data_IF_591095001301
#
_entry.id   IF_591095001301
#
_cell.length_a   1.000
_cell.length_b   1.000
_cell.length_c   1.000
_cell.angle_alpha   90.00
_cell.angle_beta   90.00
_cell.angle_gamma   90.00
#
_symmetry.space_group_name_H-M   'P 1'
#
loop_
_entity.id
_entity.type
_entity.pdbx_description
1 polymer ?
#
# COMPACT_ATOMS: atom_id res chain seq x y z
N UNK A 1 -16.28 35.16 51.53
CA UNK A 1 -17.06 35.32 50.29
C UNK A 1 -17.15 33.30 50.15
N UNK A 2 -17.77 32.94 49.69
CA UNK A 2 -18.08 31.43 49.14
C UNK A 2 -17.56 31.29 48.19
N UNK A 3 -17.04 29.86 48.35
CA UNK A 3 -16.30 29.22 46.87
C UNK A 3 -17.15 29.14 45.85
N UNK A 4 -18.54 28.69 46.49
CA UNK A 4 -19.40 28.74 45.48
C UNK A 4 -19.78 29.58 45.01
N UNK A 5 -20.31 30.84 45.03
CA UNK A 5 -20.37 31.96 44.31
C UNK A 5 -19.22 32.62 43.40
N UNK A 6 -17.97 31.93 43.38
CA UNK A 6 -16.96 33.02 42.63
C UNK A 6 -17.53 31.39 41.09
N UNK A 7 -17.21 30.19 41.56
CA UNK A 7 -17.64 29.23 40.28
C UNK A 7 -18.94 29.85 39.99
N UNK A 8 -20.06 29.68 40.16
CA UNK A 8 -21.50 30.27 39.45
C UNK A 8 -21.40 31.91 39.08
N UNK A 9 -20.91 32.35 39.38
CA UNK A 9 -20.66 33.74 38.78
C UNK A 9 -19.68 33.68 37.65
N UNK A 10 -18.57 32.87 37.70
CA UNK A 10 -18.07 32.24 36.49
C UNK A 10 -18.51 31.68 35.24
N UNK A 11 -19.87 30.54 36.15
CA UNK A 11 -20.12 29.47 34.92
C UNK A 11 -21.59 30.70 34.35
N UNK A 12 -21.91 31.08 35.11
CA UNK A 12 -23.01 32.50 34.73
C UNK A 12 -22.31 33.62 33.65
N UNK A 13 -21.22 34.10 33.70
CA UNK A 13 -20.64 34.69 32.47
C UNK A 13 -20.00 34.37 31.66
N UNK A 14 -19.51 32.75 31.63
CA UNK A 14 -19.09 31.87 30.45
C UNK A 14 -20.20 31.57 29.44
N UNK A 15 -21.93 31.63 30.40
CA UNK A 15 -22.92 30.92 29.66
C UNK A 15 -23.73 32.16 28.86
N UNK A 16 -23.65 33.24 29.26
CA UNK A 16 -23.86 34.78 29.05
C UNK A 16 -22.61 35.13 27.11
N UNK A 17 -21.92 34.93 27.82
CA UNK A 17 -20.35 34.69 26.57
C UNK A 17 -20.91 33.59 25.43
N UNK A 18 -21.30 32.93 25.55
CA UNK A 18 -21.28 32.00 25.10
C UNK A 18 -22.54 32.03 23.80
N UNK A 19 -23.62 32.64 24.76
CA UNK A 19 -25.30 33.04 24.17
C UNK A 19 -25.19 34.27 23.19
N UNK A 20 -23.96 35.15 23.64
CA UNK A 20 -23.77 36.09 22.51
C UNK A 20 -22.49 36.33 21.39
N UNK A 21 -22.14 34.98 21.54
CA UNK A 21 -21.48 33.96 20.47
C UNK A 21 -22.29 33.46 19.39
N UNK A 22 -22.74 32.86 19.90
CA UNK A 22 -24.05 31.73 19.70
C UNK A 22 -25.22 32.36 18.27
N UNK A 23 -24.87 33.44 19.04
CA UNK A 23 -26.57 34.60 18.55
C UNK A 23 -26.09 35.02 17.41
N UNK A 24 -24.80 35.74 17.46
CA UNK A 24 -24.46 36.47 16.32
C UNK A 24 -23.74 35.71 14.97
N UNK A 25 -25.24 36.18 13.81
CA UNK A 25 -25.17 35.23 12.48
C UNK A 25 -24.03 34.97 12.04
N UNK A 26 -22.87 35.80 12.11
CA UNK A 26 -21.88 35.65 11.49
C UNK A 26 -20.75 34.53 11.98
N UNK A 27 -21.04 34.79 13.09
CA UNK A 27 -19.76 33.79 13.57
C UNK A 27 -20.46 32.55 13.46
N UNK A 28 -21.96 32.24 13.88
CA UNK A 28 -22.41 30.67 13.47
C UNK A 28 -22.62 30.38 11.85
N UNK A 29 -22.36 31.21 10.73
CA UNK A 29 -22.11 30.99 9.41
C UNK A 29 -20.20 30.44 9.63
N UNK A 30 -19.43 31.21 9.90
CA UNK A 30 -18.10 31.20 10.01
C UNK A 30 -17.60 29.97 11.26
N UNK A 31 -18.59 29.49 11.83
CA UNK A 31 -18.27 28.35 12.42
C UNK A 31 -19.01 27.03 11.39
N UNK A 32 -19.99 27.63 11.68
CA UNK A 32 -20.94 26.03 9.90
C UNK A 32 -19.49 25.56 8.86
N UNK A 33 -18.92 27.09 8.42
CA UNK A 33 -17.93 26.69 7.08
C UNK A 33 -16.82 26.25 7.97
N UNK A 34 -16.41 26.09 8.82
CA UNK A 34 -15.15 25.58 9.43
C UNK A 34 -15.49 23.99 9.86
N UNK A 35 -16.72 23.69 10.38
CA UNK A 35 -16.77 22.28 10.86
C UNK A 35 -17.11 21.59 9.71
N UNK A 36 -18.10 22.13 8.70
CA UNK A 36 -18.37 21.38 7.82
C UNK A 36 -16.89 21.40 6.59
N UNK A 37 -16.19 22.71 6.25
CA UNK A 37 -14.81 22.42 5.73
C UNK A 37 -13.84 20.95 6.41
N UNK A 38 -13.85 21.22 8.24
CA UNK A 38 -13.13 19.64 9.20
C UNK A 38 -13.73 18.55 8.23
N UNK A 39 -14.72 18.29 7.99
CA UNK A 39 -15.48 16.63 7.48
C UNK A 39 -15.45 16.68 6.29
N UNK A 40 -14.99 17.40 5.62
CA UNK A 40 -15.24 17.46 3.64
C UNK A 40 -13.44 17.01 3.68
N UNK A 41 -12.26 17.84 4.83
CA UNK A 41 -11.18 17.57 4.62
C UNK A 41 -10.96 16.33 4.75
N UNK A 42 -11.37 15.42 3.58
CA UNK A 42 -10.41 14.18 4.00
C UNK A 42 -9.32 14.55 3.64
N UNK A 43 -8.37 14.54 4.95
CA UNK A 43 -7.31 13.95 4.61
C UNK A 43 -6.22 13.68 5.44
N UNK A 44 -6.68 12.46 6.25
CA UNK A 44 -6.73 11.34 7.13
C UNK A 44 -5.19 11.06 7.22
N UNK A 45 -4.57 11.62 7.88
CA UNK A 45 -3.19 11.11 8.90
C UNK A 45 -2.83 9.50 8.39
N UNK A 46 -4.28 9.01 8.60
CA UNK A 46 -4.04 7.34 8.21
C UNK A 46 -3.85 7.38 6.62
N UNK A 47 -4.65 7.58 5.61
CA UNK A 47 -4.38 7.88 4.47
C UNK A 47 -3.16 7.98 3.81
N UNK A 48 -2.40 8.77 4.76
CA UNK A 48 -0.74 8.85 4.45
C UNK A 48 -0.06 7.30 4.82
N UNK A 49 -0.18 7.27 6.29
CA UNK A 49 0.52 5.93 6.41
C UNK A 49 0.08 4.62 5.34
N UNK A 50 -1.23 4.05 5.12
CA UNK A 50 -1.49 3.36 4.07
C UNK A 50 -1.05 3.42 2.97
N UNK A 51 -0.40 4.24 2.25
CA UNK A 51 0.24 5.36 1.02
C UNK A 51 1.59 4.80 0.94
N UNK A 52 2.04 5.33 2.29
CA UNK A 52 3.51 4.87 2.59
C UNK A 52 3.96 3.15 2.65
N UNK A 53 3.54 2.71 3.05
CA UNK A 53 3.19 0.98 3.46
C UNK A 53 3.30 0.51 2.20
N UNK A 54 1.75 1.20 0.96
CA UNK A 54 1.78 1.04 -0.48
C UNK A 54 2.99 1.04 -1.04
N UNK A 55 3.51 2.33 -1.48
CA UNK A 55 4.82 2.98 -1.67
C UNK A 55 5.92 2.00 -1.29
N UNK A 56 6.01 1.15 -0.53
CA UNK A 56 7.80 0.10 0.37
C UNK A 56 6.76 -1.45 -0.47
N UNK A 57 5.45 -1.36 -0.44
CA UNK A 57 5.23 -2.56 -1.15
C UNK A 57 5.62 -2.81 -2.59
N UNK A 58 5.14 -1.73 -3.09
CA UNK A 58 5.18 -1.37 -4.83
C UNK A 58 6.78 -1.11 -5.16
N UNK A 59 7.66 -1.05 -4.27
CA UNK A 59 9.16 -0.65 -4.47
C UNK A 59 9.61 -2.23 -3.79
N UNK A 60 9.53 -2.65 -3.06
CA UNK A 60 9.85 -4.27 -2.86
C UNK A 60 9.48 -4.96 -4.15
N UNK A 61 8.54 -5.09 -4.74
CA UNK A 61 7.69 -6.11 -5.87
C UNK A 61 8.31 -5.55 -7.05
N UNK A 62 9.29 -4.37 -7.28
CA UNK A 62 10.03 -4.16 -8.50
C UNK A 62 10.98 -4.19 -8.79
N UNK A 63 11.96 -4.28 -6.93
CA UNK A 63 12.98 -5.00 -6.60
C UNK A 63 13.54 -6.64 -7.36
N UNK A 64 11.83 -7.10 -6.61
CA UNK A 64 11.94 -8.40 -7.13
C UNK A 64 11.91 -8.69 -8.47
N UNK A 65 10.98 -8.22 -9.11
CA UNK A 65 11.34 -8.37 -10.45
C UNK A 65 11.90 -8.19 -11.31
N UNK A 66 12.87 -7.09 -11.03
CA UNK A 66 14.65 -6.42 -11.60
C UNK A 66 15.19 -7.53 -11.77
N UNK A 67 15.11 -8.79 -9.84
CA UNK A 67 15.96 -9.82 -9.93
C UNK A 67 15.78 -10.88 -10.81
N UNK A 68 14.09 -10.76 -11.42
CA UNK A 68 13.89 -12.26 -11.89
C UNK A 68 13.81 -11.86 -13.64
N UNK A 69 14.41 -10.96 -13.35
CA UNK A 69 14.35 -10.65 -15.04
C UNK A 69 15.61 -10.55 -15.36
N UNK A 70 16.84 -10.32 -14.61
CA UNK A 70 18.66 -10.70 -14.04
C UNK A 70 18.76 -11.95 -14.47
N UNK A 71 18.10 -13.10 -14.13
CA UNK A 71 18.11 -14.67 -13.69
C UNK A 71 17.64 -14.89 -14.94
N UNK A 72 16.13 -14.20 -15.55
CA UNK A 72 15.63 -14.96 -17.03
C UNK A 72 16.80 -14.60 -18.42
N UNK A 73 17.26 -13.30 -18.58
CA UNK A 73 18.34 -13.30 -18.97
C UNK A 73 19.43 -14.00 -19.02
N UNK A 74 19.94 -13.73 -18.15
CA UNK A 74 21.10 -15.01 -17.81
C UNK A 74 20.68 -16.44 -18.23
N UNK A 75 19.38 -17.36 -18.04
CA UNK A 75 18.93 -18.44 -18.80
C UNK A 75 18.73 -18.39 -19.88
N UNK A 76 18.23 -17.13 -20.68
CA UNK A 76 18.06 -16.37 -22.11
C UNK A 76 19.34 -17.02 -22.61
N UNK A 77 20.71 -16.27 -22.16
CA UNK A 77 21.84 -15.86 -22.81
C UNK A 77 22.45 -17.88 -22.50
N UNK A 78 22.51 -18.53 -22.14
CA UNK A 78 22.70 -19.83 -21.70
C UNK A 78 22.24 -20.72 -22.71
N UNK A 79 21.00 -20.40 -22.89
CA UNK A 79 20.50 -21.30 -24.17
C UNK A 79 20.46 -20.59 -25.21
N UNK A 80 20.69 -19.39 -25.25
CA UNK A 80 21.06 -18.92 -26.97
C UNK A 80 22.46 -19.24 -27.36
N UNK A 81 23.75 -18.99 -26.67
CA UNK A 81 25.08 -19.15 -26.69
C UNK A 81 25.73 -20.32 -27.31
N UNK A 82 25.40 -21.47 -26.18
CA UNK A 82 25.54 -22.76 -26.88
C UNK A 82 24.17 -23.72 -26.74
N UNK A 83 24.23 -24.27 -28.01
CA UNK A 83 23.48 -25.51 -28.62
C UNK A 83 23.80 -26.52 -27.86
N UNK A 84 24.78 -26.92 -26.89
CA UNK A 84 24.41 -28.32 -25.60
C UNK A 84 24.15 -28.01 -24.85
N UNK A 85 23.87 -27.07 -24.27
CA UNK A 85 22.64 -26.33 -22.89
C UNK A 85 21.51 -26.60 -23.44
N UNK A 86 21.22 -25.54 -24.73
CA UNK A 86 19.52 -25.71 -25.35
C UNK A 86 19.08 -27.13 -25.89
N UNK A 87 20.19 -28.43 -25.96
CA UNK A 87 20.10 -29.35 -26.25
C UNK A 87 19.75 -30.31 -25.11
N UNK A 88 20.50 -30.16 -23.83
CA UNK A 88 20.05 -30.63 -22.75
C UNK A 88 19.09 -30.04 -21.83
N UNK A 89 18.98 -28.87 -21.59
CA UNK A 89 17.66 -27.96 -21.07
C UNK A 89 15.70 -28.44 -21.96
N UNK A 90 16.17 -28.63 -23.29
CA UNK A 90 14.91 -29.51 -24.22
C UNK A 90 14.71 -30.79 -23.24
N UNK A 91 16.01 -31.70 -23.40
CA UNK A 91 15.49 -33.09 -23.04
C UNK A 91 15.47 -33.44 -21.50
N UNK A 92 16.26 -32.41 -20.66
CA UNK A 92 15.97 -32.50 -19.05
C UNK A 92 14.37 -31.84 -18.76
N UNK A 93 13.93 -30.96 -19.09
CA UNK A 93 13.22 -30.05 -18.67
C UNK A 93 11.55 -30.40 -19.35
N UNK A 94 12.00 -30.63 -20.80
CA UNK A 94 10.90 -31.06 -21.59
C UNK A 94 10.76 -32.42 -22.01
N UNK A 95 11.64 -33.09 -22.01
CA UNK A 95 11.42 -34.42 -22.67
C UNK A 95 11.78 -34.52 -23.88
N UNK A 96 12.05 -33.78 -24.78
CA UNK A 96 11.86 -33.78 -25.95
C UNK A 96 13.26 -34.58 -26.67
N UNK A 97 12.53 -35.03 -28.35
CA UNK A 97 13.30 -36.24 -28.78
C UNK A 97 12.95 -35.99 -30.15
N UNK A 98 14.25 -36.53 -30.75
CA UNK A 98 14.82 -36.51 -32.39
C UNK A 98 13.69 -37.41 -33.02
N UNK A 99 13.14 -36.98 -33.76
CA UNK A 99 11.78 -37.81 -35.09
C UNK A 99 12.49 -39.19 -35.02
N UNK A 100 13.72 -40.10 -35.09
CA UNK A 100 14.69 -40.80 -35.03
C UNK A 100 15.30 -41.34 -34.19
N UNK A 101 14.53 -41.23 -33.00
CA UNK A 101 15.44 -41.25 -31.24
C UNK A 101 14.01 -42.17 -30.70
N UNK A 102 14.00 -43.14 -30.38
CA UNK A 102 13.77 -43.90 -28.97
C UNK A 102 14.40 -43.69 -27.08
N UNK A 103 13.29 -43.07 -26.84
CA UNK A 103 13.17 -42.53 -25.45
C UNK A 103 12.91 -42.84 -24.84
N UNK A 104 14.21 -44.28 -23.40
CA UNK A 104 12.84 -44.82 -22.81
C UNK A 104 13.09 -44.23 -21.33
N UNK A 105 12.16 -44.01 -20.29
CA UNK A 105 11.91 -43.13 -19.12
C UNK A 105 12.20 -44.29 -17.72
N UNK A 106 13.13 -45.34 -17.53
CA UNK A 106 13.07 -45.75 -16.28
C UNK A 106 12.46 -45.11 -14.69
N UNK A 107 11.25 -45.81 -15.00
CA UNK A 107 10.42 -45.49 -13.30
C UNK A 107 10.63 -46.47 -12.88
N UNK A 108 11.66 -45.95 -11.06
CA UNK A 108 11.83 -47.02 -10.45
C UNK A 108 10.43 -46.98 -10.10
N UNK A 109 10.43 -49.05 -9.78
CA UNK A 109 9.06 -49.36 -9.50
C UNK A 109 9.01 -49.51 -7.75
N UNK A 110 8.40 -48.26 -6.90
CA UNK A 110 8.12 -49.16 -5.97
C UNK A 110 6.77 -50.04 -5.66
#
# INVERSE_FOLDING_TARGET
MNEYDILKNFGLVALKKLKAVVTNKYLLAISAFFVLSFFIMDNTYIDRFDNYNKIRELNSQIESYDKQIETCLKKMDELSTNKANLERFAREEYYMKRKNEEVFIIADED
#
